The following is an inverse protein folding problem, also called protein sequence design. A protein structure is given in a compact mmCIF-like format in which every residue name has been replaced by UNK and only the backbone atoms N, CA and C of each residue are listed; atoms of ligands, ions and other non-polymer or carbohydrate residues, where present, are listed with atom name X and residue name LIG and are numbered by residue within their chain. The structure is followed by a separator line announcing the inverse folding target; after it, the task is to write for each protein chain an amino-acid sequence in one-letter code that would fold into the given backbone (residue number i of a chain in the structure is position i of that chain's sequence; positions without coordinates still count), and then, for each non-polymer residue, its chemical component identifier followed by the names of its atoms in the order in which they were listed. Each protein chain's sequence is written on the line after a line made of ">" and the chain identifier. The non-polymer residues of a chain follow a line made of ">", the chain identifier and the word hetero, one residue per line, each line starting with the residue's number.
data_IF_281318051009
#
_entry.id   IF_281318051009
#
_cell.length_a   1.000
_cell.length_b   1.000
_cell.length_c   1.000
_cell.angle_alpha   90.00
_cell.angle_beta   90.00
_cell.angle_gamma   90.00
#
_symmetry.space_group_name_H-M   'P 1'
#
loop_
_entity.id
_entity.type
_entity.pdbx_description
1 polymer ?
#
# COMPACT_ATOMS: atom_id res chain seq x y z
N UNK A 1 -6.32 6.29 13.08
CA UNK A 1 -5.75 5.46 12.06
C UNK A 1 -4.80 4.73 12.87
N UNK A 2 -4.88 3.30 13.16
CA UNK A 2 -3.49 2.13 14.22
C UNK A 2 -2.67 2.11 13.21
N UNK A 3 -1.45 2.79 13.52
CA UNK A 3 -0.09 2.10 12.27
C UNK A 3 -0.28 0.69 11.72
N UNK A 4 0.11 0.40 10.94
CA UNK A 4 0.28 -1.00 11.13
C UNK A 4 1.54 -1.52 10.27
N UNK A 5 2.08 -3.10 10.04
CA UNK A 5 3.64 -3.47 9.50
C UNK A 5 3.59 -3.11 8.14
N UNK A 6 4.32 -2.59 7.53
CA UNK A 6 4.79 -3.21 6.57
C UNK A 6 6.14 -3.23 5.50
N UNK A 7 6.09 -5.33 5.44
CA UNK A 7 7.32 -5.67 5.75
C UNK A 7 8.29 -5.63 4.34
N UNK A 8 9.41 -4.58 4.66
CA UNK A 8 10.17 -4.06 3.85
C UNK A 8 11.40 -4.71 4.18
N UNK A 9 11.72 -5.43 5.25
CA UNK A 9 12.24 -6.40 5.31
C UNK A 9 12.65 -7.68 4.73
N UNK A 10 11.37 -8.29 4.24
CA UNK A 10 11.00 -9.18 2.82
C UNK A 10 11.54 -9.08 1.63
N UNK A 11 10.62 -8.00 1.39
CA UNK A 11 10.52 -7.93 -0.31
C UNK A 11 10.78 -5.75 0.13
N UNK A 12 11.62 -5.26 -0.76
CA UNK A 12 11.76 -3.95 -0.26
C UNK A 12 10.89 -3.47 -1.53
N UNK A 13 10.39 -2.25 -0.55
CA UNK A 13 9.45 -1.16 -0.88
C UNK A 13 9.99 0.24 -0.54
N UNK A 14 9.66 1.04 -1.79
CA UNK A 14 10.14 2.14 -1.78
C UNK A 14 9.59 3.06 -0.56
N UNK A 15 10.77 4.07 0.24
CA UNK A 15 10.61 5.01 0.68
C UNK A 15 9.31 6.03 1.00
N UNK A 16 9.06 6.62 2.34
CA UNK A 16 8.51 7.06 2.34
C UNK A 16 6.60 5.96 2.68
N UNK A 17 6.76 5.08 2.20
CA UNK A 17 5.38 4.08 2.37
C UNK A 17 5.49 4.00 4.03
N UNK A 18 3.96 4.43 4.06
CA UNK A 18 3.32 3.88 5.63
C UNK A 18 2.05 2.72 5.30
N UNK A 19 1.74 1.84 6.22
CA UNK A 19 0.72 1.43 6.36
C UNK A 19 -0.08 1.27 7.80
N UNK A 20 -1.47 1.37 7.46
CA UNK A 20 -2.49 1.74 8.48
C UNK A 20 -3.54 0.31 8.60
N UNK A 21 -3.90 0.54 9.78
CA UNK A 21 -5.17 -0.70 10.14
C UNK A 21 -6.41 0.79 9.80
N UNK A 22 -7.31 -0.04 9.36
CA UNK A 22 -9.12 0.66 8.84
C UNK A 22 -9.86 -0.13 9.49
N UNK A 23 -11.02 0.17 9.65
CA UNK A 23 -11.90 -0.33 9.89
C UNK A 23 -13.28 0.69 9.22
N UNK A 24 -13.86 -0.97 8.82
CA UNK A 24 -14.94 -0.39 7.74
C UNK A 24 -16.28 -0.76 8.61
N UNK A 25 -17.25 -0.11 7.91
CA UNK A 25 -18.57 0.25 7.93
C UNK A 25 -19.38 -1.16 9.08
N UNK A 26 -18.71 -2.30 8.37
CA UNK A 26 -19.57 -3.34 8.94
C UNK A 26 -18.34 -4.32 9.66
N UNK A 27 -17.44 -3.59 10.42
CA UNK A 27 -16.70 -3.57 11.72
C UNK A 27 -15.39 -4.60 10.95
N UNK A 28 -15.12 -4.83 9.50
CA UNK A 28 -13.93 -5.73 8.99
C UNK A 28 -12.84 -4.69 9.03
N UNK A 29 -11.45 -5.78 9.18
CA UNK A 29 -10.41 -4.63 9.97
C UNK A 29 -9.38 -4.88 7.87
N UNK A 30 -9.05 -3.64 7.72
CA UNK A 30 -8.52 -4.04 6.37
C UNK A 30 -6.97 -2.80 6.60
N UNK A 31 -5.86 -3.58 6.32
CA UNK A 31 -5.05 -3.06 5.93
C UNK A 31 -4.43 -2.14 4.68
N UNK A 32 -4.08 -0.69 4.63
CA UNK A 32 -4.05 -0.14 3.66
C UNK A 32 -2.48 0.67 4.16
N UNK A 33 -1.81 1.11 2.88
CA UNK A 33 -0.78 1.37 2.80
C UNK A 33 -0.45 2.59 1.69
N UNK A 34 0.19 3.45 1.79
CA UNK A 34 0.12 4.85 0.88
C UNK A 34 1.89 4.77 1.02
N UNK A 35 1.73 5.95 -0.49
CA UNK A 35 2.85 6.20 -1.14
C UNK A 35 2.44 7.68 -1.49
N UNK A 36 2.87 8.76 -0.80
CA UNK A 36 2.71 10.17 -1.56
C UNK A 36 3.55 10.38 -3.19
N UNK A 37 2.32 11.25 -3.71
CA UNK A 37 3.40 11.77 -5.19
C UNK A 37 2.55 12.85 -5.73
N UNK A 38 2.84 13.33 -6.83
CA UNK A 38 2.46 14.50 -7.30
C UNK A 38 1.58 14.83 -8.42
N UNK A 39 1.86 13.86 -9.03
CA UNK A 39 1.31 13.53 -10.48
C UNK A 39 -0.15 12.78 -10.29
N UNK A 40 -0.88 12.61 -9.15
CA UNK A 40 -1.67 12.14 -9.11
C UNK A 40 -1.56 10.80 -8.16
N UNK A 41 -2.77 9.69 -8.10
CA UNK A 41 -2.85 8.63 -6.91
C UNK A 41 -3.45 7.76 -7.73
N UNK A 42 -2.34 6.82 -7.90
CA UNK A 42 -3.16 4.75 -8.21
C UNK A 42 -3.58 4.24 -7.25
N UNK A 43 -4.80 3.80 -7.95
CA UNK A 43 -5.41 2.92 -6.67
C UNK A 43 -5.07 1.09 -7.00
N UNK A 44 -4.16 0.84 -6.52
CA UNK A 44 -3.89 -0.91 -6.52
C UNK A 44 -4.43 -1.46 -5.67
N UNK A 45 -5.19 -2.49 -5.99
CA UNK A 45 -6.46 -3.47 -5.30
C UNK A 45 -5.54 -4.64 -6.01
N UNK A 46 -5.09 -5.93 -4.80
CA UNK A 46 -4.35 -6.43 -4.66
C UNK A 46 -5.64 -7.62 -5.18
N UNK A 47 -5.63 -9.03 -5.67
CA UNK A 47 -6.51 -9.79 -6.04
C UNK A 47 -6.54 -10.77 -4.77
N UNK A 48 -7.63 -11.77 -4.96
CA UNK A 48 -7.84 -12.76 -3.60
C UNK A 48 -6.34 -13.59 -3.04
N UNK A 49 -6.71 -13.64 -1.76
CA UNK A 49 -4.77 -13.98 -0.83
C UNK A 49 -3.51 -13.98 -1.24
N UNK A 50 -3.77 -12.12 -2.09
CA UNK A 50 -2.21 -11.59 -2.33
C UNK A 50 -2.40 -10.16 -1.19
N UNK A 51 -1.28 -9.51 -0.84
CA UNK A 51 -0.45 -8.82 -0.35
C UNK A 51 -0.16 -7.73 -0.99
N UNK A 52 -0.04 -6.69 0.09
CA UNK A 52 0.58 -5.37 -1.06
C UNK A 52 2.29 -5.41 -1.12
N UNK A 53 2.91 -6.38 -0.10
CA UNK A 53 4.51 -6.76 -0.58
C UNK A 53 4.31 -7.50 -1.84
N UNK A 54 3.83 -8.25 -2.49
CA UNK A 54 3.72 -8.56 -3.37
C UNK A 54 4.23 -7.65 -4.58
N UNK A 55 3.69 -6.69 -4.96
CA UNK A 55 3.54 -5.45 -5.57
C UNK A 55 4.76 -4.33 -5.33
N UNK A 56 5.56 -4.76 -4.83
CA UNK A 56 6.67 -4.06 -4.48
C UNK A 56 7.10 -2.78 -5.56
N UNK A 57 8.10 -3.99 -6.51
CA UNK A 57 8.54 -3.45 -7.65
C UNK A 57 7.21 -3.07 -8.63
N UNK A 58 6.39 -2.50 -8.33
CA UNK A 58 5.04 -2.09 -9.13
C UNK A 58 5.03 -0.69 -8.58
N UNK A 59 4.77 -0.61 -7.05
CA UNK A 59 4.57 0.20 -6.44
C UNK A 59 5.97 1.00 -6.79
N UNK A 60 7.31 0.65 -6.67
CA UNK A 60 8.01 1.40 -7.32
C UNK A 60 8.48 2.23 -8.28
N UNK A 61 8.05 1.27 -9.48
CA UNK A 61 8.54 1.69 -10.48
C UNK A 61 7.05 2.90 -10.37
N UNK A 62 6.14 2.75 -9.84
CA UNK A 62 4.83 4.38 -10.33
C UNK A 62 5.45 5.17 -8.82
N UNK A 63 6.13 4.87 -8.36
CA UNK A 63 6.48 6.04 -7.58
C UNK A 63 7.98 6.65 -7.83
N UNK A 64 8.47 6.07 -8.43
CA UNK A 64 9.70 6.29 -9.40
C UNK A 64 9.16 7.37 -10.13
N UNK A 65 8.27 7.19 -10.89
CA UNK A 65 7.48 7.83 -11.81
C UNK A 65 6.19 9.19 -11.58
N UNK A 66 6.67 9.43 -10.30
CA UNK A 66 5.85 10.54 -9.52
C UNK A 66 4.47 10.34 -9.07
N UNK A 67 4.05 9.25 -9.18
CA UNK A 67 2.40 8.61 -8.73
C UNK A 67 2.54 8.57 -7.21
N UNK A 68 1.33 9.00 -6.52
CA UNK A 68 1.17 8.33 -5.19
C UNK A 68 0.25 6.75 -5.83
N UNK A 69 0.46 6.20 -4.75
CA UNK A 69 0.20 4.89 -4.42
C UNK A 69 -0.69 4.69 -3.05
N UNK A 70 -2.46 4.41 -3.44
CA UNK A 70 -3.18 3.88 -2.07
C UNK A 70 -3.40 2.36 -2.62
N UNK A 71 -3.02 1.36 -1.29
CA UNK A 71 -3.72 -0.03 -2.05
C UNK A 71 -4.01 -0.10 -0.91
N UNK A 72 -4.75 -1.90 -0.76
CA UNK A 72 -5.44 -2.45 0.40
C UNK A 72 -5.52 -4.05 0.59
N UNK A 73 -5.30 -4.29 1.28
CA UNK A 73 -5.36 -5.50 1.85
C UNK A 73 -6.76 -5.96 2.15
N UNK A 74 -7.32 -7.34 1.33
CA UNK A 74 -8.64 -7.20 1.66
C UNK A 74 -8.90 -8.47 3.07
#
# INVERSE_FOLDING_TARGET
>A
MQPATLFTDTVPMPADGRAVWLRTADGVRLRAAVWPGARGTVLLFPGRTEVVEKYGDVIARLVAAGWGVLTLDW
#
